data_IF_960489544940
#
_entry.id   IF_960489544940
#
_cell.length_a   1.000
_cell.length_b   1.000
_cell.length_c   1.000
_cell.angle_alpha   90.00
_cell.angle_beta   90.00
_cell.angle_gamma   90.00
#
_symmetry.space_group_name_H-M   'P 1'
#
loop_
_entity.id
_entity.type
_entity.pdbx_description
1 polymer ?
#
# COMPACT_ATOMS: atom_id res chain seq x y z
N UNK A 1 52.24 29.48 -27.45
CA UNK A 1 53.95 30.19 -27.16
C UNK A 1 53.37 31.09 -25.80
N UNK A 2 54.23 30.56 -24.62
CA UNK A 2 55.59 30.05 -24.47
C UNK A 2 55.63 29.31 -23.40
N UNK A 3 56.88 28.15 -22.93
CA UNK A 3 56.94 27.55 -21.56
C UNK A 3 58.02 28.52 -20.90
N UNK A 4 58.89 28.46 -19.97
CA UNK A 4 59.28 26.93 -19.65
C UNK A 4 59.90 26.04 -18.04
N UNK A 5 60.13 25.09 -18.23
CA UNK A 5 60.83 24.29 -17.40
C UNK A 5 60.00 24.15 -15.78
N UNK A 6 59.67 22.51 -15.41
CA UNK A 6 60.76 22.14 -14.46
C UNK A 6 61.41 22.75 -13.48
N UNK A 7 61.58 21.52 -12.20
CA UNK A 7 61.60 20.21 -12.17
C UNK A 7 61.35 19.86 -10.71
N UNK A 8 61.54 18.72 -10.12
CA UNK A 8 62.06 17.89 -9.81
C UNK A 8 61.33 16.43 -8.55
N UNK A 9 61.33 15.32 -8.77
CA UNK A 9 61.64 14.55 -8.45
C UNK A 9 61.33 13.70 -6.56
N UNK A 10 61.04 12.96 -6.16
CA UNK A 10 61.29 12.37 -5.42
C UNK A 10 59.75 10.97 -5.02
N UNK A 11 60.10 9.58 -5.14
CA UNK A 11 60.00 8.58 -4.29
C UNK A 11 60.43 7.63 -3.47
N UNK A 12 60.04 6.88 -2.51
CA UNK A 12 60.27 5.91 -2.39
C UNK A 12 59.52 4.35 -2.07
N UNK A 13 59.82 3.08 -2.58
CA UNK A 13 59.80 2.04 -2.31
C UNK A 13 58.44 1.38 -1.98
N UNK A 14 58.40 0.22 -2.34
CA UNK A 14 57.06 -0.82 -1.56
C UNK A 14 57.72 -2.06 -0.68
N UNK A 15 56.65 -2.46 0.21
CA UNK A 15 57.12 -3.37 0.76
C UNK A 15 56.51 -4.28 0.67
N UNK A 16 56.99 -5.90 0.63
CA UNK A 16 55.92 -7.03 -0.07
C UNK A 16 56.09 -8.05 1.57
N UNK A 17 54.45 -8.33 1.54
CA UNK A 17 54.40 -9.09 2.34
C UNK A 17 54.03 -10.53 1.74
N UNK A 18 54.88 -11.29 1.83
CA UNK A 18 54.58 -13.24 1.74
C UNK A 18 54.36 -14.03 2.98
N UNK A 19 53.31 -14.55 2.82
CA UNK A 19 53.40 -15.55 3.22
C UNK A 19 52.86 -16.83 2.91
N UNK A 20 53.13 -17.87 3.02
CA UNK A 20 53.05 -19.32 2.25
C UNK A 20 52.86 -20.43 3.03
N UNK A 21 51.74 -21.42 2.22
CA UNK A 21 51.50 -22.71 2.26
C UNK A 21 51.44 -23.03 3.89
N UNK A 22 50.39 -23.81 3.87
CA UNK A 22 50.02 -25.51 3.60
C UNK A 22 49.30 -26.40 3.33
N UNK A 23 48.84 -27.66 3.02
CA UNK A 23 47.79 -28.17 2.75
C UNK A 23 47.86 -29.66 2.87
N UNK A 24 47.29 -30.45 3.25
CA UNK A 24 46.34 -31.92 3.20
C UNK A 24 45.02 -32.10 2.86
N UNK A 25 44.91 -33.08 1.94
CA UNK A 25 44.90 -33.97 1.17
C UNK A 25 44.33 -35.39 1.84
N UNK A 26 43.19 -35.49 0.99
CA UNK A 26 42.28 -36.88 1.55
C UNK A 26 41.29 -37.20 0.62
N UNK A 27 41.68 -37.83 -0.36
CA UNK A 27 40.88 -38.61 -1.20
C UNK A 27 40.24 -39.88 -0.60
N UNK A 28 39.26 -40.46 -1.81
CA UNK A 28 39.32 -42.12 -1.66
C UNK A 28 37.74 -42.17 -1.88
N UNK A 29 37.84 -42.43 -3.81
CA UNK A 29 36.99 -43.46 -4.56
C UNK A 29 35.45 -43.85 -3.95
N UNK A 30 34.37 -43.87 -5.32
CA UNK A 30 33.62 -44.65 -5.46
C UNK A 30 32.90 -45.66 -4.84
N UNK A 31 31.64 -46.10 -4.56
CA UNK A 31 30.86 -46.45 -5.80
C UNK A 31 29.72 -46.57 -5.25
N UNK A 32 28.41 -46.53 -6.67
CA UNK A 32 27.36 -48.08 -6.70
C UNK A 32 25.99 -47.88 -6.11
N UNK A 33 25.31 -47.49 -6.47
CA UNK A 33 23.71 -47.73 -6.34
C UNK A 33 23.16 -49.25 -7.24
N UNK A 34 21.74 -50.12 -7.12
CA UNK A 34 20.99 -48.93 -6.03
C UNK A 34 20.09 -50.23 -5.23
N UNK A 35 19.19 -49.91 -4.46
CA UNK A 35 18.02 -50.34 -3.66
C UNK A 35 16.72 -49.48 -3.42
N UNK A 36 15.52 -49.92 -3.59
CA UNK A 36 14.42 -49.19 -3.04
C UNK A 36 14.00 -50.31 -2.07
N UNK A 37 13.20 -49.73 -1.49
CA UNK A 37 11.84 -50.07 -1.14
C UNK A 37 11.31 -49.18 0.03
N UNK A 38 9.95 -49.24 0.56
CA UNK A 38 9.51 -48.51 1.01
C UNK A 38 8.77 -48.85 2.62
N UNK A 39 8.89 -47.65 3.10
CA UNK A 39 8.30 -47.47 4.98
C UNK A 39 7.81 -46.45 5.28
N UNK A 40 6.63 -45.91 5.27
CA UNK A 40 5.98 -45.07 6.27
C UNK A 40 5.84 -45.02 7.75
N UNK A 41 6.27 -44.37 8.69
CA UNK A 41 5.84 -43.68 9.89
C UNK A 41 6.16 -42.56 10.40
N UNK A 42 4.97 -42.07 11.34
CA UNK A 42 4.76 -41.30 12.77
C UNK A 42 5.79 -40.42 12.93
N UNK A 43 5.58 -38.98 13.46
CA UNK A 43 6.55 -37.90 13.90
C UNK A 43 6.94 -38.16 15.19
N UNK A 44 7.36 -37.24 16.07
CA UNK A 44 7.02 -36.47 17.08
C UNK A 44 7.38 -35.18 16.41
N UNK A 45 6.72 -34.51 17.54
CA UNK A 45 6.59 -32.60 17.62
C UNK A 45 8.60 -32.28 17.69
N UNK A 46 8.66 -31.14 16.98
CA UNK A 46 9.64 -30.13 17.88
C UNK A 46 8.83 -28.66 17.44
N UNK A 47 9.15 -27.61 18.41
CA UNK A 47 8.76 -26.25 18.54
C UNK A 47 9.33 -25.20 18.20
N UNK A 48 8.79 -24.00 17.72
CA UNK A 48 8.88 -22.89 18.32
C UNK A 48 10.31 -22.37 16.74
N UNK A 49 9.85 -21.35 15.47
CA UNK A 49 10.06 -19.98 15.38
C UNK A 49 9.07 -19.86 14.18
N UNK A 50 8.39 -19.01 14.52
CA UNK A 50 7.39 -17.84 13.96
C UNK A 50 8.26 -16.89 13.07
N UNK A 51 8.27 -16.91 11.89
CA UNK A 51 9.01 -16.54 10.58
C UNK A 51 7.99 -16.13 9.57
N UNK A 52 7.03 -15.29 9.90
CA UNK A 52 5.82 -14.54 8.96
C UNK A 52 6.09 -13.47 8.06
N UNK A 53 7.09 -14.23 6.91
CA UNK A 53 7.45 -13.55 5.86
C UNK A 53 6.66 -14.26 4.60
N UNK A 54 5.36 -13.75 4.76
CA UNK A 54 4.21 -13.47 3.96
C UNK A 54 4.10 -13.41 2.55
N UNK A 55 5.14 -13.29 1.67
CA UNK A 55 5.86 -13.10 0.44
C UNK A 55 4.38 -13.32 -0.44
N UNK A 56 3.77 -12.45 -0.74
CA UNK A 56 2.52 -12.39 -1.20
C UNK A 56 2.96 -12.24 -2.80
N UNK A 57 2.78 -13.10 -3.96
CA UNK A 57 3.31 -13.04 -5.00
C UNK A 57 2.30 -13.17 -6.14
N UNK A 58 2.35 -11.79 -6.33
CA UNK A 58 1.36 -11.14 -7.73
C UNK A 58 1.93 -12.06 -8.97
N UNK A 59 1.03 -12.53 -9.67
CA UNK A 59 1.78 -12.77 -11.23
C UNK A 59 2.76 -14.04 -10.92
N UNK A 60 3.10 -14.30 -9.91
CA UNK A 60 4.46 -15.28 -9.95
C UNK A 60 5.88 -14.85 -9.44
N UNK A 61 5.54 -13.01 -9.61
CA UNK A 61 6.98 -12.29 -9.31
C UNK A 61 6.78 -12.31 -7.61
N UNK A 62 7.91 -12.13 -6.66
CA UNK A 62 7.91 -11.73 -5.41
C UNK A 62 8.44 -10.57 -5.26
N UNK A 63 7.93 -10.06 -4.49
CA UNK A 63 7.63 -8.53 -4.30
C UNK A 63 7.82 -7.98 -2.74
N UNK A 64 8.54 -6.81 -2.87
CA UNK A 64 9.30 -6.54 -1.68
C UNK A 64 8.85 -5.38 -1.22
N UNK A 65 9.13 -4.86 0.87
CA UNK A 65 8.57 -4.13 1.12
C UNK A 65 9.63 -3.62 1.88
N UNK A 66 9.67 -1.81 1.69
CA UNK A 66 10.55 -1.34 2.85
C UNK A 66 9.70 -1.26 3.55
N UNK A 67 10.02 -1.20 5.23
CA UNK A 67 9.50 -1.34 6.18
C UNK A 67 10.96 -0.57 7.50
N UNK A 68 11.70 -0.14 7.30
CA UNK A 68 12.50 0.73 7.84
C UNK A 68 12.93 1.92 7.70
N UNK A 69 12.06 2.70 6.76
CA UNK A 69 12.26 4.18 6.73
C UNK A 69 13.11 4.26 5.82
N UNK A 70 13.92 5.54 6.12
CA UNK A 70 14.67 6.34 4.82
C UNK A 70 16.01 6.76 6.21
N UNK A 71 16.80 6.65 5.46
CA UNK A 71 17.29 5.74 4.41
C UNK A 71 17.61 4.14 4.28
N UNK A 72 17.10 3.20 3.43
CA UNK A 72 16.86 2.34 3.40
C UNK A 72 18.36 1.62 3.61
N UNK A 73 17.54 0.74 5.02
CA UNK A 73 18.34 -0.48 5.60
C UNK A 73 19.04 -1.29 4.36
N UNK A 74 20.58 -1.54 5.40
CA UNK A 74 21.48 -2.51 3.66
C UNK A 74 20.84 -3.68 3.47
N UNK A 75 20.00 -4.76 4.78
CA UNK A 75 19.75 -6.07 4.34
C UNK A 75 18.08 -5.39 3.18
N UNK A 76 17.55 -4.55 3.08
CA UNK A 76 16.53 -4.27 2.30
C UNK A 76 17.11 -3.61 0.75
N UNK A 77 18.21 -2.99 1.16
CA UNK A 77 19.14 -2.30 -0.36
C UNK A 77 19.35 -3.54 -1.17
N UNK A 78 20.10 -4.63 -0.17
CA UNK A 78 20.91 -5.88 -0.90
C UNK A 78 19.93 -6.56 -1.53
N UNK A 79 18.63 -7.12 -0.88
CA UNK A 79 17.46 -7.49 -1.45
C UNK A 79 16.95 -6.60 -2.85
N UNK A 80 16.37 -5.93 -2.81
CA UNK A 80 16.25 -4.94 -3.90
C UNK A 80 17.39 -5.45 -5.12
N UNK A 81 18.27 -5.25 -4.92
CA UNK A 81 19.45 -5.33 -5.92
C UNK A 81 19.68 -6.83 -6.68
N UNK A 82 19.75 -7.58 -5.76
CA UNK A 82 19.77 -9.08 -5.87
C UNK A 82 18.42 -9.60 -6.73
N UNK A 83 17.27 -9.03 -6.55
CA UNK A 83 15.59 -8.96 -7.49
C UNK A 83 16.22 -8.33 -8.66
N UNK A 84 16.44 -7.24 -8.79
CA UNK A 84 16.75 -6.68 -10.04
C UNK A 84 17.88 -7.40 -11.16
N UNK A 85 19.03 -7.95 -10.29
CA UNK A 85 19.86 -8.44 -11.15
C UNK A 85 19.71 -9.96 -11.33
N UNK A 86 18.12 -10.58 -10.99
CA UNK A 86 17.64 -11.52 -11.27
C UNK A 86 16.87 -11.52 -12.56
N UNK A 87 15.97 -10.16 -12.58
CA UNK A 87 14.78 -9.84 -13.59
C UNK A 87 15.57 -9.45 -14.33
N UNK A 88 16.79 -8.68 -14.77
CA UNK A 88 17.23 -7.59 -15.86
C UNK A 88 17.50 -8.55 -16.60
N UNK A 89 17.60 -8.38 -17.98
CA UNK A 89 17.92 -9.12 -18.88
C UNK A 89 19.81 -9.08 -18.60
N UNK A 90 20.49 -8.22 -18.31
CA UNK A 90 21.74 -7.67 -18.08
C UNK A 90 22.44 -7.70 -16.74
N UNK A 91 21.18 -8.16 -15.95
CA UNK A 91 21.99 -9.07 -14.48
C UNK A 91 22.67 -8.36 -13.38
N UNK A 92 23.46 -8.65 -13.18
CA UNK A 92 24.43 -8.00 -12.27
C UNK A 92 25.22 -7.09 -13.17
N UNK A 93 25.62 -7.18 -14.41
CA UNK A 93 26.53 -5.99 -15.06
C UNK A 93 25.72 -4.99 -15.09
N UNK A 94 24.39 -4.49 -15.15
CA UNK A 94 23.47 -3.10 -15.23
C UNK A 94 23.53 -2.82 -13.66
N UNK A 95 23.44 -4.16 -12.64
CA UNK A 95 23.63 -3.39 -10.98
C UNK A 95 25.11 -2.93 -11.04
N UNK A 96 25.94 -3.55 -11.83
CA UNK A 96 27.98 -3.05 -11.19
C UNK A 96 27.38 -1.96 -11.82
N UNK A 97 27.21 -1.34 -13.21
CA UNK A 97 27.44 -0.06 -13.68
C UNK A 97 26.45 1.18 -13.13
N UNK A 98 25.53 0.91 -12.55
CA UNK A 98 24.72 1.79 -11.44
C UNK A 98 25.70 2.20 -9.82
N UNK A 99 25.66 1.05 -9.46
CA UNK A 99 26.13 0.92 -7.97
C UNK A 99 27.85 1.02 -7.92
N UNK A 100 28.29 1.22 -8.41
CA UNK A 100 30.04 1.43 -8.58
C UNK A 100 29.91 2.80 -9.64
N UNK A 101 28.92 3.38 -10.02
CA UNK A 101 29.09 4.78 -10.62
C UNK A 101 29.50 5.79 -9.54
N UNK A 102 31.03 6.63 -9.93
CA UNK A 102 31.37 7.37 -9.36
C UNK A 102 30.67 8.72 -9.30
N UNK A 103 29.66 9.28 -10.19
CA UNK A 103 28.35 9.35 -10.68
C UNK A 103 27.66 9.29 -11.41
N UNK A 104 26.28 9.19 -10.79
CA UNK A 104 24.65 9.08 -11.60
C UNK A 104 24.46 10.59 -11.36
N UNK A 105 23.12 10.92 -12.46
CA UNK A 105 22.50 11.67 -12.75
C UNK A 105 21.65 12.31 -11.42
N UNK A 106 21.63 13.40 -10.63
CA UNK A 106 20.92 14.02 -9.63
C UNK A 106 19.35 14.28 -10.52
N UNK A 107 18.85 13.51 -10.05
CA UNK A 107 16.78 13.33 -10.65
C UNK A 107 16.46 14.56 -9.81
N UNK A 108 15.68 15.59 -10.68
CA UNK A 108 15.26 16.69 -9.70
C UNK A 108 13.92 15.97 -9.21
N UNK A 109 14.05 16.80 -8.02
CA UNK A 109 12.66 16.55 -7.44
C UNK A 109 11.42 17.90 -7.68
N UNK A 110 10.37 16.79 -8.28
CA UNK A 110 9.46 17.57 -8.44
C UNK A 110 8.56 18.55 -7.85
N UNK A 111 8.40 20.06 -7.90
CA UNK A 111 7.47 20.70 -6.59
C UNK A 111 5.97 19.95 -6.50
N UNK A 112 6.27 19.97 -5.25
CA UNK A 112 4.25 19.38 -4.75
C UNK A 112 3.71 20.40 -5.58
N UNK A 113 2.55 20.06 -6.11
CA UNK A 113 1.55 20.97 -6.56
C UNK A 113 0.73 21.92 -5.24
N UNK A 114 0.88 22.85 -6.24
CA UNK A 114 0.14 24.02 -4.92
C UNK A 114 -1.53 24.25 -5.26
N UNK A 115 -2.37 24.31 -4.59
CA UNK A 115 -3.50 24.69 -4.97
C UNK A 115 -3.71 26.18 -5.32
N UNK A 116 -4.34 26.67 -6.23
CA UNK A 116 -4.28 27.98 -6.44
C UNK A 116 -6.05 28.20 -6.65
N UNK A 117 -6.56 29.01 -5.89
CA UNK A 117 -7.97 29.33 -6.29
C UNK A 117 -8.73 30.35 -7.42
N UNK A 118 -7.72 30.40 -8.50
CA UNK A 118 -8.10 30.73 -9.81
C UNK A 118 -7.62 29.11 -10.75
N UNK A 119 -7.67 27.68 -9.99
CA UNK A 119 -7.47 26.88 -10.81
C UNK A 119 -9.04 26.30 -10.79
N UNK A 120 -9.39 25.39 -11.93
CA UNK A 120 -10.29 24.84 -12.31
C UNK A 120 -10.30 23.16 -11.36
N UNK A 121 -11.02 22.53 -10.80
CA UNK A 121 -11.00 21.53 -9.89
C UNK A 121 -10.48 20.18 -11.16
N UNK A 122 -10.73 20.47 -12.37
CA UNK A 122 -9.73 19.36 -13.14
C UNK A 122 -8.73 19.28 -13.59
N UNK A 123 -8.25 20.59 -13.50
CA UNK A 123 -6.64 21.16 -13.79
C UNK A 123 -5.86 21.28 -12.14
N UNK A 124 -6.71 21.19 -11.45
CA UNK A 124 -5.92 20.32 -9.84
C UNK A 124 -5.43 19.40 -9.71
N UNK A 125 -6.94 18.54 -10.48
CA UNK A 125 -6.79 16.69 -10.83
C UNK A 125 -5.56 16.49 -11.63
N UNK A 126 -5.51 17.04 -12.66
CA UNK A 126 -4.57 17.06 -13.73
C UNK A 126 -3.11 17.13 -13.27
N UNK A 127 -2.77 18.41 -12.18
CA UNK A 127 -1.79 18.49 -11.60
C UNK A 127 -1.11 17.87 -10.59
N UNK A 128 -1.98 17.20 -9.76
CA UNK A 128 -1.81 15.86 -8.75
C UNK A 128 -1.26 15.09 -9.63
N UNK A 129 -2.41 14.14 -10.79
CA UNK A 129 -1.70 13.04 -11.58
C UNK A 129 -0.37 13.36 -12.21
N UNK A 130 -0.21 14.70 -12.62
CA UNK A 130 1.18 15.18 -12.73
C UNK A 130 2.33 15.00 -12.08
N UNK A 131 2.30 15.03 -11.12
CA UNK A 131 2.92 15.01 -9.43
C UNK A 131 3.48 13.15 -9.34
N UNK A 132 2.23 12.62 -9.22
CA UNK A 132 2.22 11.23 -9.47
C UNK A 132 3.14 11.00 -10.57
N UNK A 133 2.58 10.90 -11.40
CA UNK A 133 4.04 10.67 -13.07
C UNK A 133 5.11 11.50 -12.97
N UNK A 134 5.83 12.40 -12.32
CA UNK A 134 6.80 13.05 -12.17
C UNK A 134 7.77 11.92 -10.85
N UNK A 135 7.40 11.20 -10.31
CA UNK A 135 7.56 10.51 -9.16
C UNK A 135 8.02 9.14 -9.73
N UNK A 136 7.31 8.74 -10.91
CA UNK A 136 7.05 7.79 -11.72
C UNK A 136 6.91 6.02 -11.02
N UNK A 137 6.56 5.05 -12.20
CA UNK A 137 5.53 4.16 -11.57
C UNK A 137 6.79 3.11 -11.04
N UNK A 138 6.85 2.65 -9.94
CA UNK A 138 8.39 1.96 -9.18
C UNK A 138 7.67 0.16 -9.94
N UNK A 139 8.88 0.63 -10.67
CA UNK A 139 9.49 -1.08 -11.49
C UNK A 139 11.05 -1.71 -10.52
N UNK A 140 11.64 -1.68 -9.73
CA UNK A 140 12.41 -1.95 -8.63
C UNK A 140 12.01 -3.77 -8.22
N UNK A 141 10.98 -3.81 -8.11
CA UNK A 141 10.84 -5.30 -7.02
C UNK A 141 10.19 -4.55 -5.89
N UNK A 142 10.63 -3.24 -5.32
CA UNK A 142 10.39 -3.18 -3.77
C UNK A 142 9.87 -2.03 -3.55
N UNK A 143 8.23 -2.12 -2.90
CA UNK A 143 7.79 -1.01 -2.63
C UNK A 143 8.74 -0.22 -1.22
N UNK A 144 8.71 1.22 -1.67
CA UNK A 144 9.60 1.71 -0.55
C UNK A 144 9.00 2.74 0.44
N UNK A 145 7.53 2.55 -0.02
CA UNK A 145 6.21 3.44 1.52
C UNK A 145 6.00 2.26 2.07
N UNK A 146 5.29 1.91 3.55
CA UNK A 146 4.77 0.27 3.52
C UNK A 146 3.29 1.13 3.94
N UNK A 147 1.98 0.77 3.19
CA UNK A 147 0.73 0.95 3.34
C UNK A 147 0.07 -0.14 3.61
N UNK A 148 -0.18 -0.09 5.30
CA UNK A 148 -0.76 -0.95 5.76
C UNK A 148 -2.26 -0.46 5.57
N UNK A 149 -3.59 -1.41 4.65
CA UNK A 149 -4.32 -0.90 5.03
C UNK A 149 -5.54 -0.82 6.06
N UNK A 150 -5.00 -1.24 6.74
CA UNK A 150 -5.99 -1.28 8.44
C UNK A 150 -5.30 0.10 8.79
N UNK A 151 -4.24 0.82 8.88
CA UNK A 151 -3.81 2.15 9.31
C UNK A 151 -5.07 3.09 9.26
N UNK A 152 -5.67 4.02 10.78
CA UNK A 152 -6.23 4.70 10.47
C UNK A 152 -5.55 6.34 9.55
N UNK A 153 -6.62 6.29 9.27
CA UNK A 153 -6.00 8.10 8.57
C UNK A 153 -5.58 8.64 8.50
N UNK A 154 -5.37 9.06 9.67
CA UNK A 154 -4.10 10.29 9.97
C UNK A 154 -2.74 9.58 9.98
N UNK A 155 -2.76 8.33 10.17
CA UNK A 155 -1.32 7.50 10.14
C UNK A 155 -1.06 7.69 8.54
N UNK A 156 -2.10 6.79 7.64
CA UNK A 156 -2.13 7.03 6.22
C UNK A 156 -1.08 8.44 5.66
N UNK A 157 -1.88 10.03 6.16
CA UNK A 157 -1.51 10.83 6.03
C UNK A 157 -0.43 11.50 6.63
N UNK A 158 0.75 10.55 7.47
CA UNK A 158 1.93 10.50 7.94
C UNK A 158 2.91 10.10 6.41
N UNK A 159 2.59 8.80 6.25
CA UNK A 159 3.34 8.00 5.04
C UNK A 159 3.37 9.16 3.76
N UNK A 160 1.95 9.70 3.38
CA UNK A 160 1.32 10.91 2.10
C UNK A 160 2.93 11.61 2.07
N UNK A 161 2.99 12.48 3.29
CA UNK A 161 4.48 13.55 3.65
C UNK A 161 5.32 12.75 3.42
N UNK A 162 5.86 11.88 4.15
CA UNK A 162 6.61 11.18 4.06
C UNK A 162 6.75 10.47 2.34
N UNK A 163 6.14 10.09 1.42
CA UNK A 163 6.04 10.41 0.31
C UNK A 163 7.15 11.56 -0.21
N UNK A 164 6.14 12.77 0.05
CA UNK A 164 6.39 14.10 -0.49
C UNK A 164 8.05 14.31 -0.15
N UNK A 165 8.34 13.74 0.79
CA UNK A 165 9.58 14.36 1.11
C UNK A 165 11.24 13.76 0.36
N UNK A 166 10.74 12.51 0.33
CA UNK A 166 11.53 11.09 -0.06
C UNK A 166 11.88 11.32 -1.49
N UNK A 167 10.39 11.27 -2.60
CA UNK A 167 9.94 11.93 -3.60
C UNK A 167 10.46 10.56 -4.65
N UNK A 168 10.50 9.49 -4.43
CA UNK A 168 10.82 8.30 -4.33
C UNK A 168 9.57 7.72 -5.47
N UNK A 169 9.83 6.48 -6.21
CA UNK A 169 8.92 5.69 -6.96
C UNK A 169 7.80 4.78 -6.71
N UNK A 170 6.33 5.37 -6.97
CA UNK A 170 5.13 4.63 -6.02
C UNK A 170 4.32 3.56 -6.92
N UNK A 171 3.73 2.75 -6.80
CA UNK A 171 2.94 2.01 -6.96
C UNK A 171 1.25 2.61 -6.74
N UNK A 172 0.23 1.96 -7.53
CA UNK A 172 -1.18 1.74 -7.37
C UNK A 172 -2.04 2.21 -6.09
N UNK A 173 -1.36 1.81 -5.06
CA UNK A 173 -1.80 1.68 -3.38
C UNK A 173 -0.90 2.97 -2.85
N UNK A 174 0.11 3.31 -3.30
CA UNK A 174 1.01 4.72 -2.49
C UNK A 174 0.31 5.58 -3.61
N UNK A 175 -0.15 5.65 -4.55
CA UNK A 175 -0.64 6.91 -5.59
C UNK A 175 -1.91 7.11 -4.38
N UNK A 176 -3.09 5.99 -3.99
CA UNK A 176 -4.40 6.31 -3.62
C UNK A 176 -3.94 7.10 -2.52
N UNK A 177 -3.36 6.72 -1.37
CA UNK A 177 -3.02 7.25 -0.28
C UNK A 177 -2.30 8.58 -0.35
N UNK A 178 -1.56 9.13 -1.50
CA UNK A 178 -0.71 10.33 -1.78
C UNK A 178 -1.81 11.46 -2.63
N UNK A 179 -2.89 10.70 -3.09
CA UNK A 179 -4.15 11.14 -3.99
C UNK A 179 -5.33 12.00 -3.06
N UNK A 180 -5.20 11.05 -2.06
CA UNK A 180 -6.34 11.72 -0.68
C UNK A 180 -5.34 12.57 -0.23
N UNK A 181 -3.94 12.66 0.12
CA UNK A 181 -3.36 13.86 1.16
C UNK A 181 -3.35 14.73 0.23
N UNK A 182 -3.10 15.16 -1.08
CA UNK A 182 -3.05 16.32 -2.34
C UNK A 182 -4.57 16.41 -2.27
N UNK A 183 -5.55 16.09 -1.87
CA UNK A 183 -6.97 16.58 -2.39
C UNK A 183 -7.95 16.57 -1.21
N UNK A 184 -7.44 16.79 0.58
CA UNK A 184 -8.00 16.79 1.49
C UNK A 184 -8.67 18.20 1.82
N UNK A 185 -8.23 19.16 1.19
CA UNK A 185 -8.51 20.66 1.28
C UNK A 185 -9.59 20.70 0.32
N UNK A 186 -9.65 20.05 -0.68
CA UNK A 186 -10.49 20.59 -2.09
C UNK A 186 -12.09 19.57 -1.39
N UNK A 187 -12.92 20.23 -1.05
CA UNK A 187 -14.28 19.65 -0.26
C UNK A 187 -15.11 19.45 -1.21
N UNK A 188 -15.33 20.22 -2.49
CA UNK A 188 -16.22 19.90 -3.49
C UNK A 188 -15.24 18.43 -4.20
N UNK A 189 -14.59 17.50 -3.80
CA UNK A 189 -14.29 16.53 -4.66
C UNK A 189 -14.82 15.42 -3.49
N UNK A 190 -15.61 14.66 -3.38
CA UNK A 190 -15.95 13.26 -3.09
C UNK A 190 -14.83 12.10 -3.63
N UNK A 191 -14.24 11.27 -2.48
CA UNK A 191 -12.96 10.23 -2.69
C UNK A 191 -12.91 9.01 -2.44
N UNK A 192 -13.14 8.13 -3.43
CA UNK A 192 -13.10 6.80 -2.87
C UNK A 192 -11.90 5.64 -3.00
N UNK A 193 -11.37 4.60 -2.86
CA UNK A 193 -11.30 3.58 -3.03
C UNK A 193 -11.96 2.76 -4.61
N UNK A 194 -11.41 2.49 -5.93
CA UNK A 194 -11.60 1.45 -6.55
C UNK A 194 -10.68 0.50 -7.06
N UNK A 195 -10.91 -0.80 -6.20
CA UNK A 195 -10.10 -2.35 -6.44
C UNK A 195 -10.66 -3.09 -7.15
N UNK A 196 -9.79 -3.18 -8.32
CA UNK A 196 -9.79 -4.38 -9.10
C UNK A 196 -8.90 -6.01 -9.07
N UNK A 197 -9.94 -6.65 -9.02
CA UNK A 197 -9.07 -8.25 -9.38
C UNK A 197 -9.44 -9.20 -10.08
N UNK A 198 -8.46 -8.76 -11.13
CA UNK A 198 -8.41 -9.68 -12.63
C UNK A 198 -7.60 -10.91 -12.81
N UNK A 199 -7.56 -11.84 -13.64
CA UNK A 199 -6.78 -12.72 -14.26
C UNK A 199 -6.04 -12.66 -15.62
N UNK A 200 -4.85 -13.28 -15.61
CA UNK A 200 -4.25 -12.90 -16.80
C UNK A 200 -3.04 -14.33 -17.12
N UNK A 201 -3.30 -15.53 -17.88
CA UNK A 201 -2.57 -16.44 -17.72
C UNK A 201 -2.28 -17.12 -16.65
N UNK A 202 -3.61 -17.40 -16.08
CA UNK A 202 -3.82 -18.35 -15.11
C UNK A 202 -3.73 -17.81 -13.57
N UNK A 203 -2.73 -16.41 -13.85
CA UNK A 203 -2.33 -15.44 -13.06
C UNK A 203 -3.48 -14.89 -12.29
N UNK A 204 -3.61 -14.14 -10.99
CA UNK A 204 -4.54 -13.17 -10.47
C UNK A 204 -3.66 -11.94 -10.38
N UNK A 205 -4.67 -10.83 -10.45
CA UNK A 205 -3.49 -9.27 -10.45
C UNK A 205 -4.61 -8.35 -9.54
N UNK A 206 -3.74 -7.78 -8.59
CA UNK A 206 -4.45 -6.81 -7.90
C UNK A 206 -4.24 -5.42 -8.24
N UNK A 207 -5.18 -4.59 -8.24
CA UNK A 207 -4.87 -3.00 -8.90
C UNK A 207 -6.04 -2.33 -8.10
N UNK A 208 -5.56 -0.59 -7.57
CA UNK A 208 -6.51 0.01 -6.90
C UNK A 208 -6.42 1.80 -7.79
N UNK A 209 -7.32 2.07 -7.81
CA UNK A 209 -7.22 3.61 -8.38
C UNK A 209 -8.08 4.61 -7.01
N UNK A 210 -7.76 5.66 -7.52
CA UNK A 210 -9.09 6.63 -6.43
C UNK A 210 -9.95 7.41 -7.17
N UNK A 211 -11.04 7.15 -7.14
CA UNK A 211 -12.29 7.16 -7.84
C UNK A 211 -12.27 8.67 -7.08
N UNK A 212 -12.43 9.47 -7.99
CA UNK A 212 -13.24 10.94 -7.42
C UNK A 212 -14.57 11.48 -8.21
N UNK A 213 -15.52 11.93 -7.24
CA UNK A 213 -16.59 12.49 -8.35
C UNK A 213 -16.77 13.99 -7.46
N UNK A 214 -17.03 14.48 -8.49
CA UNK A 214 -17.43 16.53 -8.31
C UNK A 214 -18.58 16.86 -9.38
N UNK A 215 -19.11 17.69 -8.97
CA UNK A 215 -20.39 17.99 -10.02
C UNK A 215 -21.01 17.13 -11.04
N UNK A 216 -21.38 16.29 -10.36
CA UNK A 216 -22.49 15.13 -11.51
C UNK A 216 -21.32 14.75 -12.26
N UNK A 217 -19.76 14.19 -12.00
CA UNK A 217 -19.39 13.58 -12.55
C UNK A 217 -18.05 13.00 -11.81
N UNK A 218 -17.84 11.77 -12.45
CA UNK A 218 -16.85 10.56 -12.25
C UNK A 218 -15.24 10.48 -12.78
N UNK A 219 -14.53 10.05 -11.86
CA UNK A 219 -12.84 10.09 -12.79
C UNK A 219 -12.07 9.42 -11.86
N UNK A 220 -10.38 9.48 -12.18
CA UNK A 220 -10.22 8.42 -11.09
C UNK A 220 -8.55 9.46 -11.09
N UNK A 221 -7.63 9.50 -10.15
CA UNK A 221 -6.29 9.51 -9.84
C UNK A 221 -6.07 7.94 -9.85
N UNK A 222 -4.55 7.89 -10.03
CA UNK A 222 -3.50 6.50 -9.42
C UNK A 222 -2.44 6.54 -10.22
N UNK A 223 -1.19 5.19 -10.32
CA UNK A 223 -0.37 5.13 -10.56
C UNK A 223 -0.18 3.77 -11.34
N UNK A 224 -0.27 3.22 -11.81
CA UNK A 224 -0.36 1.69 -13.27
C UNK A 224 1.45 1.30 -14.13
N UNK A 225 1.13 0.28 -14.45
CA UNK A 225 2.09 0.23 -15.32
C UNK A 225 1.38 0.51 -16.58
N UNK A 226 0.38 0.69 -16.65
CA UNK A 226 -0.89 1.32 -18.28
C UNK A 226 -1.23 2.16 -17.98
N UNK A 227 -0.84 3.39 -19.20
CA UNK A 227 -1.53 4.35 -18.90
C UNK A 227 -3.22 4.84 -18.76
N UNK A 228 -3.53 3.97 -19.88
CA UNK A 228 -5.36 3.88 -19.36
C UNK A 228 -5.73 3.11 -17.93
N UNK A 229 -5.01 2.49 -17.86
CA UNK A 229 -5.49 2.01 -16.06
C UNK A 229 -5.18 2.81 -14.82
N UNK A 230 -4.76 3.73 -14.88
CA UNK A 230 -4.40 5.02 -14.17
C UNK A 230 -5.35 5.89 -14.08
N UNK A 231 -5.46 7.36 -14.79
CA UNK A 231 -6.02 8.42 -14.64
C UNK A 231 -7.17 8.28 -15.71
N UNK A 232 -8.40 8.61 -15.29
CA UNK A 232 -9.55 9.23 -16.04
C UNK A 232 -10.14 10.47 -16.03
N UNK A 233 -10.43 11.27 -17.16
CA UNK A 233 -10.81 12.27 -16.52
C UNK A 233 -12.09 12.64 -15.75
N UNK A 234 -12.59 13.53 -15.28
CA UNK A 234 -14.32 13.79 -14.81
C UNK A 234 -15.24 14.48 -15.79
N UNK A 235 -14.88 13.15 -16.41
CA UNK A 235 -16.15 12.98 -17.61
C UNK A 235 -17.53 12.36 -17.74
N UNK A 236 -17.39 10.96 -16.81
CA UNK A 236 -18.20 9.96 -17.12
C UNK A 236 -19.53 10.70 -16.51
N UNK A 237 -20.53 10.43 -16.52
CA UNK A 237 -22.35 10.59 -15.83
C UNK A 237 -22.55 10.03 -14.58
N UNK A 238 -21.50 8.58 -14.71
CA UNK A 238 -22.17 7.20 -13.83
C UNK A 238 -20.79 6.56 -12.95
N UNK A 239 -20.97 5.94 -12.12
CA UNK A 239 -19.75 5.17 -11.53
C UNK A 239 -19.81 3.97 -12.90
N UNK A 240 -20.90 3.19 -13.21
CA UNK A 240 -20.82 2.39 -14.42
C UNK A 240 -20.19 2.37 -15.47
N UNK A 241 -20.25 3.47 -16.07
CA UNK A 241 -19.73 4.51 -17.54
C UNK A 241 -17.84 4.26 -16.51
N UNK A 242 -17.47 4.57 -15.48
CA UNK A 242 -16.67 4.90 -15.27
C UNK A 242 -15.48 3.54 -15.03
N UNK A 243 -16.50 2.50 -14.36
CA UNK A 243 -16.09 0.49 -14.21
C UNK A 243 -15.73 0.21 -15.34
N UNK A 244 -16.92 0.15 -16.40
CA UNK A 244 -16.78 -0.47 -17.87
C UNK A 244 -15.39 0.47 -18.44
N UNK A 245 -15.29 1.22 -18.74
CA UNK A 245 -14.01 1.91 -18.92
C UNK A 245 -12.92 0.95 -18.64
N UNK A 246 -13.11 1.10 -17.50
CA UNK A 246 -11.60 0.25 -16.57
C UNK A 246 -11.53 -1.29 -17.21
N UNK A 247 -12.82 -2.51 -17.34
CA UNK A 247 -12.97 -3.73 -18.05
C UNK A 247 -12.62 -3.61 -19.18
N UNK A 248 -12.66 -2.70 -20.11
CA UNK A 248 -12.59 -2.32 -21.30
C UNK A 248 -10.75 -1.98 -21.76
N UNK A 249 -10.18 -1.37 -20.47
CA UNK A 249 -8.67 -1.15 -20.93
C UNK A 249 -8.35 -2.35 -20.50
N UNK A 250 -8.56 -3.17 -19.35
CA UNK A 250 -8.18 -4.52 -19.12
C UNK A 250 -8.17 -5.41 -20.13
N UNK A 251 -9.17 -5.61 -20.35
CA UNK A 251 -9.10 -6.32 -22.03
C UNK A 251 -8.40 -6.16 -23.14
N UNK A 252 -7.84 -4.69 -23.49
CA UNK A 252 -6.89 -4.67 -24.12
C UNK A 252 -5.06 -5.12 -23.56
N UNK A 253 -5.22 -5.29 -22.67
CA UNK A 253 -3.96 -6.45 -21.89
C UNK A 253 -4.34 -7.73 -21.70
N UNK A 254 -5.66 -7.98 -22.36
CA UNK A 254 -6.04 -9.84 -21.84
C UNK A 254 -6.01 -10.05 -20.59
N UNK A 255 -6.42 -9.12 -19.80
CA UNK A 255 -6.76 -9.26 -18.46
C UNK A 255 -8.39 -9.90 -18.09
N UNK A 256 -8.93 -10.95 -17.42
CA UNK A 256 -10.35 -10.53 -17.61
C UNK A 256 -10.41 -10.31 -16.05
N UNK A 257 -11.64 -9.30 -16.13
CA UNK A 257 -11.90 -8.88 -14.87
C UNK A 257 -12.51 -9.52 -13.90
N UNK A 258 -12.19 -9.66 -12.67
CA UNK A 258 -13.27 -11.23 -11.78
C UNK A 258 -13.69 -10.53 -10.79
N UNK A 259 -12.94 -9.80 -9.84
CA UNK A 259 -13.86 -8.45 -9.60
C UNK A 259 -13.69 -7.27 -9.02
N UNK A 260 -14.83 -6.82 -8.62
CA UNK A 260 -14.86 -4.85 -8.59
C UNK A 260 -14.92 -4.82 -6.95
N UNK A 261 -14.40 -3.87 -6.22
CA UNK A 261 -14.75 -3.48 -5.16
C UNK A 261 -14.41 -2.21 -5.11
N UNK A 262 -15.85 -1.79 -4.31
CA UNK A 262 -15.70 0.38 -4.17
C UNK A 262 -15.87 0.73 -2.73
N UNK A 263 -15.07 1.43 -2.69
CA UNK A 263 -15.17 2.22 -0.90
C UNK A 263 -16.01 3.05 -0.82
N UNK A 264 -16.11 3.71 0.47
CA UNK A 264 -16.88 4.72 0.74
C UNK A 264 -16.13 5.86 0.19
N UNK A 265 -16.61 7.05 0.79
CA UNK A 265 -15.67 8.54 0.80
C UNK A 265 -15.17 8.33 1.99
N UNK A 266 -14.14 9.18 1.36
CA UNK A 266 -12.74 9.37 2.57
C UNK A 266 -12.86 10.63 3.18
N UNK A 267 -12.56 10.19 4.50
CA UNK A 267 -13.26 12.02 4.90
C UNK A 267 -12.00 13.33 4.82
N UNK A 268 -12.53 14.15 4.71
CA UNK A 268 -11.70 15.35 4.17
C UNK A 268 -10.74 15.66 5.33
N UNK A 269 -11.24 15.80 6.79
CA UNK A 269 -10.23 15.95 7.67
C UNK A 269 -9.29 14.83 8.15
N UNK A 270 -7.79 15.18 7.52
CA UNK A 270 -6.74 14.25 7.75
C UNK A 270 -6.37 13.42 8.93
N UNK A 271 -6.96 13.93 10.43
CA UNK A 271 -6.89 13.81 11.36
C UNK A 271 -7.93 12.94 11.82
N UNK A 272 -8.81 12.23 11.44
CA UNK A 272 -9.74 10.98 11.40
C UNK A 272 -8.79 9.92 11.63
N UNK A 273 -9.30 9.39 13.05
CA UNK A 273 -9.20 7.79 13.34
C UNK A 273 -9.66 6.76 12.57
N UNK A 274 -10.33 6.84 12.09
CA UNK A 274 -11.10 5.81 11.37
C UNK A 274 -10.24 4.86 9.96
N UNK A 275 -10.30 4.15 9.28
CA UNK A 275 -9.58 3.39 8.46
C UNK A 275 -10.41 3.96 7.09
N UNK A 276 -9.82 3.76 6.30
CA UNK A 276 -10.73 3.79 5.01
C UNK A 276 -10.84 2.60 4.81
N UNK A 277 -11.96 2.51 4.48
CA UNK A 277 -13.30 1.31 3.80
C UNK A 277 -12.95 1.35 2.31
N UNK A 278 -12.54 0.26 2.17
CA UNK A 278 -11.69 -0.20 1.13
C UNK A 278 -12.52 -1.49 0.15
N UNK A 279 -13.62 -1.67 0.54
CA UNK A 279 -14.61 -3.06 0.31
C UNK A 279 -16.11 -3.10 0.44
N UNK A 280 -16.74 -1.87 0.45
CA UNK A 280 -17.70 -1.79 1.01
C UNK A 280 -19.27 -2.86 0.07
N UNK A 281 -18.97 -2.12 -1.02
CA UNK A 281 -19.58 -2.68 -2.19
C UNK A 281 -18.75 -3.85 -2.59
N UNK A 282 -18.58 -5.51 -3.32
CA UNK A 282 -18.13 -6.30 -3.76
C UNK A 282 -18.72 -6.95 -5.03
N UNK A 283 -18.31 -6.67 -6.12
CA UNK A 283 -19.11 -7.49 -7.57
C UNK A 283 -18.31 -8.46 -7.82
N UNK A 284 -18.63 -9.67 -8.17
CA UNK A 284 -17.97 -10.76 -8.88
C UNK A 284 -18.52 -10.78 -10.05
N UNK A 285 -17.32 -9.84 -11.14
CA UNK A 285 -17.68 -10.24 -12.29
C UNK A 285 -17.59 -11.76 -13.06
N UNK A 286 -17.41 -12.19 -12.73
CA UNK A 286 -17.61 -13.94 -13.59
C UNK A 286 -18.45 -14.71 -12.85
N UNK A 287 -19.72 -13.74 -12.11
CA UNK A 287 -20.75 -14.46 -11.80
C UNK A 287 -22.25 -13.23 -12.03
N UNK A 288 -21.90 -12.01 -12.16
CA UNK A 288 -22.18 -10.94 -12.47
C UNK A 288 -23.00 -10.94 -14.12
N UNK A 289 -24.00 -10.96 -14.20
CA UNK A 289 -24.09 -9.55 -15.90
C UNK A 289 -23.13 -8.16 -16.25
N UNK A 290 -23.30 -8.33 -16.86
CA UNK A 290 -22.58 -6.96 -17.34
C UNK A 290 -23.96 -5.73 -16.70
N UNK A 291 -25.40 -6.26 -16.92
CA UNK A 291 -26.37 -5.12 -17.08
C UNK A 291 -26.54 -5.03 -15.45
N UNK A 292 -26.40 -6.49 -14.47
CA UNK A 292 -26.63 -6.26 -13.06
C UNK A 292 -25.61 -5.88 -12.07
N UNK A 293 -24.22 -5.78 -12.83
CA UNK A 293 -23.11 -5.04 -12.53
C UNK A 293 -23.24 -3.55 -12.55
N UNK A 294 -23.86 -3.25 -13.40
CA UNK A 294 -24.11 -1.36 -13.92
C UNK A 294 -25.63 -0.94 -12.70
N UNK A 295 -26.32 -1.86 -12.68
CA UNK A 295 -27.59 -1.96 -12.22
C UNK A 295 -26.80 -1.82 -10.52
N UNK A 296 -26.02 -2.79 -10.06
CA UNK A 296 -25.85 -2.19 -8.53
C UNK A 296 -24.26 -1.50 -8.06
N UNK A 297 -24.24 -0.95 -9.07
CA UNK A 297 -22.74 0.43 -9.33
C UNK A 297 -23.54 1.84 -9.30
N UNK A 298 -24.81 1.95 -10.33
CA UNK A 298 -25.60 2.90 -10.03
C UNK A 298 -26.05 3.05 -8.87
N UNK A 299 -26.58 2.22 -8.36
CA UNK A 299 -27.28 2.12 -7.24
C UNK A 299 -26.63 2.09 -5.69
N UNK A 300 -25.20 2.02 -5.37
CA UNK A 300 -24.36 2.13 -4.52
C UNK A 300 -23.60 3.51 -5.17
N UNK A 301 -23.65 4.05 -6.07
CA UNK A 301 -23.30 5.48 -6.64
C UNK A 301 -24.48 6.76 -6.51
N UNK A 302 -25.17 6.12 -6.17
CA UNK A 302 -27.01 6.79 -5.70
C UNK A 302 -26.87 7.04 -4.41
N UNK A 303 -26.50 6.04 -3.33
CA UNK A 303 -26.40 5.89 -1.94
C UNK A 303 -25.35 6.46 -1.30
N UNK A 304 -24.18 6.06 -2.10
CA UNK A 304 -23.19 6.96 -1.46
C UNK A 304 -23.59 9.00 -1.85
N UNK A 305 -23.62 9.18 -2.71
CA UNK A 305 -24.32 10.91 -2.77
C UNK A 305 -25.02 11.37 -2.28
N UNK A 306 -26.23 10.51 -1.74
CA UNK A 306 -27.47 10.86 -0.85
C UNK A 306 -26.27 10.44 1.05
N UNK A 307 -25.34 10.30 0.99
CA UNK A 307 -24.31 9.60 2.07
C UNK A 307 -25.39 8.86 3.22
N UNK A 308 -26.22 8.30 2.59
CA UNK A 308 -26.84 7.13 3.23
C UNK A 308 -25.78 6.12 4.12
N UNK A 309 -24.66 5.70 3.06
CA UNK A 309 -23.93 4.72 3.26
C UNK A 309 -23.04 5.14 4.66
N UNK A 310 -23.07 3.74 5.92
CA UNK A 310 -22.65 4.04 7.20
C UNK A 310 -21.40 2.71 7.05
N UNK A 311 -19.89 3.45 7.55
CA UNK A 311 -18.94 2.18 7.78
C UNK A 311 -19.70 1.56 8.77
N UNK A 312 -18.92 0.65 8.71
CA UNK A 312 -19.37 -0.74 10.05
C UNK A 312 -17.79 -0.35 11.17
N UNK A 313 -17.37 0.32 10.81
CA UNK A 313 -15.97 0.78 11.66
C UNK A 313 -16.72 2.06 12.17
N UNK A 314 -17.81 2.68 12.23
CA UNK A 314 -17.91 3.66 12.55
C UNK A 314 -18.74 3.21 14.07
N UNK A 315 -19.51 2.26 14.40
CA UNK A 315 -20.11 1.78 14.95
C UNK A 315 -19.16 1.47 16.42
N UNK A 316 -19.09 1.90 17.07
CA UNK A 316 -18.36 2.78 18.03
C UNK A 316 -19.19 1.07 18.78
N UNK A 317 -18.54 0.78 19.59
CA UNK A 317 -19.25 -0.46 20.36
C UNK A 317 -20.45 0.09 21.26
N UNK A 318 -22.15 0.10 20.99
CA UNK A 318 -22.92 0.32 21.67
C UNK A 318 -22.38 -0.91 23.20
N UNK A 319 -21.62 -0.64 24.33
CA UNK A 319 -22.05 -0.82 25.76
C UNK A 319 -23.49 -1.62 25.63
N UNK A 320 -23.81 -2.47 25.40
CA UNK A 320 -25.24 -2.87 25.60
C UNK A 320 -24.90 -3.04 27.06
N UNK A 321 -25.44 -2.24 27.74
CA UNK A 321 -25.42 -2.20 29.25
C UNK A 321 -26.31 -3.30 29.60
N UNK A 322 -25.87 -4.84 29.59
CA UNK A 322 -26.88 -6.23 29.47
C UNK A 322 -27.36 -5.73 30.85
N UNK A 323 -29.09 -5.75 30.78
CA UNK A 323 -29.85 -5.20 31.95
C UNK A 323 -29.73 -6.59 33.04
N UNK A 324 -28.92 -5.93 33.43
CA UNK A 324 -28.77 -6.71 34.87
C UNK A 324 -29.33 -6.53 35.52
N UNK A 325 -29.93 -7.75 36.36
CA UNK A 325 -30.94 -8.03 37.27
C UNK A 325 -30.18 -6.94 38.31
N UNK A 326 -31.40 -6.09 39.27
CA UNK A 326 -30.67 -5.15 39.99
C UNK A 326 -31.37 -6.14 41.38
N UNK A 327 -29.95 -6.54 41.96
CA UNK A 327 -30.09 -7.16 43.09
C UNK A 327 -29.76 -5.83 44.43
N UNK A 328 -31.10 -5.44 43.86
CA UNK A 328 -31.01 -4.31 45.03
C UNK A 328 -31.40 -5.01 46.77
N UNK A 329 -30.28 -4.38 47.33
CA UNK A 329 -30.02 -5.04 48.74
C UNK A 329 -31.37 -5.31 49.54
N UNK A 330 -31.76 -6.56 50.50
CA UNK A 330 -32.89 -6.39 50.72
C UNK A 330 -33.65 -5.91 52.11
N UNK A 331 -34.22 -4.60 51.90
CA UNK A 331 -34.15 -3.33 52.66
C UNK A 331 -35.65 -3.71 53.93
N UNK A 332 -35.45 -5.18 54.42
CA UNK A 332 -36.76 -5.95 55.26
C UNK A 332 -37.18 -4.58 56.08
N UNK A 333 -38.76 -4.52 55.57
CA UNK A 333 -39.87 -4.09 56.41
C UNK A 333 -40.32 -4.28 57.59
N UNK A 334 -40.41 -3.72 58.84
CA UNK A 334 -40.28 -4.36 60.08
C UNK A 334 -40.65 -2.97 60.99
N UNK A 335 -41.92 -2.56 60.67
CA UNK A 335 -42.26 -1.76 61.85
C UNK A 335 -44.01 -2.08 62.63
N UNK A 336 -44.60 -1.19 63.35
CA UNK A 336 -43.68 -0.62 64.31
C UNK A 336 -43.66 -0.51 65.63
N UNK A 337 -42.94 0.52 66.41
CA UNK A 337 -43.81 1.20 67.54
C UNK A 337 -43.00 2.41 68.36
N UNK A 338 -43.68 3.64 68.51
CA UNK A 338 -43.55 4.63 69.64
C UNK A 338 -42.86 4.94 70.28
N UNK A 339 -42.47 6.42 69.94
CA UNK A 339 -42.20 7.64 70.88
C UNK A 339 -41.30 8.21 71.26
N UNK A 340 -40.36 9.28 70.80
CA UNK A 340 -40.02 10.57 71.72
C UNK A 340 -38.84 11.47 71.41
N UNK A 341 -38.89 12.69 70.39
CA UNK A 341 -39.43 13.78 71.30
C UNK A 341 -37.93 14.41 71.91
N UNK A 342 -37.57 15.52 71.24
CA UNK A 342 -36.21 16.25 71.07
C UNK A 342 -34.59 15.45 71.59
N UNK A 343 -33.91 16.41 71.27
CA UNK A 343 -33.66 17.78 70.69
C UNK A 343 -32.10 18.32 70.97
N UNK A 344 -31.72 19.02 70.51
CA UNK A 344 -29.83 19.57 70.27
C UNK A 344 -28.95 19.28 70.52
N UNK A 345 -28.00 20.13 70.12
CA UNK A 345 -26.49 20.10 69.18
C UNK A 345 -25.21 19.54 70.49
N UNK A 346 -24.40 20.02 69.77
CA UNK A 346 -23.10 20.07 70.32
C UNK A 346 -21.92 18.64 70.31
N UNK A 347 -20.95 18.25 70.02
CA UNK A 347 -19.91 19.56 69.39
C UNK A 347 -19.21 19.00 67.87
#
# INVERSE_FOLDING_TARGET
MTGPNATSTCSPAAKMGRHRSKSTSGSTYCNSSPGAESATLSTPNNAGRSSGEEDEKDGGVLFYVNRTGFPIEGVTWERMWTHVAKVHPDGQDMVSKIRNAAYLPKHPVPSVPNFKPSMSVPAWLLAIQNYMKALQYNHTGTQFFEIRKTRPLCGLMETAREMIRESLPIKCLEAVILGIYLTNGLTSVERFPISFKTQFSGNHFHHVVLGVYCNGRYGTLGMSRRQDLMDKALTFRTLSELVMEFEDSYRRYQHTLKKVKIGLYVPHDPHVFQPIEWKYLVLNAARLGREDMRKELEKHGRDMRMKILKSSSAQSPIKERTRGKSLSPHRRQSSPQRRHIHRRDKS
#
